data_IF_380777920478
#
_entry.id   IF_380777920478
#
_cell.length_a   1.000
_cell.length_b   1.000
_cell.length_c   1.000
_cell.angle_alpha   90.00
_cell.angle_beta   90.00
_cell.angle_gamma   90.00
#
_symmetry.space_group_name_H-M   'P 1'
#
loop_
_entity.id
_entity.type
_entity.pdbx_description
1 polymer ?
#
# COMPACT_ATOMS: atom_id res chain seq x y z
N UNK A 1 14.40 25.56 -10.15
CA UNK A 1 15.19 24.81 -10.96
C UNK A 1 15.07 23.67 -10.12
N UNK A 2 14.16 22.78 -10.92
CA UNK A 2 14.55 21.49 -10.49
C UNK A 2 15.71 20.63 -11.11
N UNK A 3 16.76 19.96 -10.35
CA UNK A 3 17.68 19.59 -10.93
C UNK A 3 17.42 18.02 -11.73
N UNK A 4 18.13 18.22 -12.95
CA UNK A 4 17.57 16.75 -13.94
C UNK A 4 17.65 16.02 -12.73
N UNK A 5 17.15 15.44 -11.87
CA UNK A 5 17.02 13.92 -11.47
C UNK A 5 17.18 12.83 -12.68
N UNK A 6 18.12 12.13 -12.87
CA UNK A 6 18.68 11.13 -13.97
C UNK A 6 17.26 9.81 -13.71
N UNK A 7 17.25 9.70 -12.20
CA UNK A 7 16.29 8.08 -11.75
C UNK A 7 16.50 7.14 -12.46
N UNK A 8 17.91 6.60 -12.17
CA UNK A 8 18.55 5.72 -12.99
C UNK A 8 19.30 5.10 -11.77
N UNK A 9 19.60 5.65 -10.28
CA UNK A 9 20.11 4.87 -9.30
C UNK A 9 18.97 3.90 -8.80
N UNK A 10 20.10 2.57 -8.32
CA UNK A 10 19.11 1.36 -7.85
C UNK A 10 18.48 1.69 -6.84
N UNK A 11 17.18 1.19 -6.58
CA UNK A 11 16.11 1.49 -5.94
C UNK A 11 16.40 0.81 -4.47
N UNK A 12 17.44 0.06 -4.42
CA UNK A 12 17.47 -0.74 -3.05
C UNK A 12 18.64 0.26 -2.19
N UNK A 13 19.41 0.51 -2.59
CA UNK A 13 20.21 1.99 -2.49
C UNK A 13 19.55 2.88 -2.27
N UNK A 14 18.64 3.59 -2.78
CA UNK A 14 18.18 4.42 -2.64
C UNK A 14 17.18 4.39 -1.14
N UNK A 15 16.54 3.86 -1.45
CA UNK A 15 16.02 3.17 -0.36
C UNK A 15 16.79 2.66 0.96
N UNK A 16 17.91 1.95 1.07
CA UNK A 16 18.34 1.71 2.37
C UNK A 16 19.39 2.86 2.71
N UNK A 17 18.99 4.25 1.98
CA UNK A 17 19.97 5.46 2.25
C UNK A 17 18.82 6.34 3.09
N UNK A 18 17.44 6.28 2.94
CA UNK A 18 16.14 7.16 3.53
C UNK A 18 16.05 6.83 5.17
N UNK A 19 16.09 8.00 5.62
CA UNK A 19 15.99 7.36 7.33
C UNK A 19 15.06 7.53 7.73
N UNK A 20 13.96 7.70 7.03
CA UNK A 20 12.51 7.01 6.88
C UNK A 20 12.06 6.36 6.86
N UNK A 21 12.87 5.17 6.07
CA UNK A 21 12.53 4.11 6.24
C UNK A 21 12.90 2.95 7.11
N UNK A 22 12.78 3.02 8.22
CA UNK A 22 12.66 2.36 9.20
C UNK A 22 11.76 1.27 9.21
N UNK A 23 11.80 0.06 10.15
CA UNK A 23 11.09 -1.15 10.04
C UNK A 23 9.33 0.05 10.29
N UNK A 24 9.15 0.56 10.65
CA UNK A 24 7.42 1.55 10.56
C UNK A 24 7.60 1.46 9.47
N UNK A 25 8.39 2.57 8.53
CA UNK A 25 8.53 3.09 7.30
C UNK A 25 8.06 2.45 6.13
N UNK A 26 8.66 1.15 6.58
CA UNK A 26 8.49 -0.08 5.56
C UNK A 26 6.98 -0.68 5.47
N UNK A 27 6.04 -1.00 6.62
CA UNK A 27 5.47 -0.90 6.70
C UNK A 27 4.14 -0.21 5.97
N UNK A 28 4.19 1.05 6.67
CA UNK A 28 3.32 2.30 5.73
C UNK A 28 3.53 2.07 4.54
N UNK A 29 4.56 2.06 3.89
CA UNK A 29 4.77 1.78 2.23
C UNK A 29 3.95 0.81 1.45
N UNK A 30 3.91 -0.81 2.21
CA UNK A 30 3.45 -1.62 1.98
C UNK A 30 1.78 -1.46 2.26
N UNK A 31 1.36 -0.47 3.37
CA UNK A 31 -0.13 -0.64 3.43
C UNK A 31 -0.49 0.61 2.19
N UNK A 32 0.20 1.14 2.25
CA UNK A 32 -0.38 2.54 1.36
C UNK A 32 -0.34 2.25 -0.24
N UNK A 33 0.31 1.16 -0.35
CA UNK A 33 0.65 0.31 -2.05
C UNK A 33 -0.26 -0.74 -2.02
N UNK A 34 -0.97 -1.30 -1.36
CA UNK A 34 -2.08 -1.82 -1.05
C UNK A 34 -3.38 -1.14 -1.16
N UNK A 35 -3.76 0.03 -0.47
CA UNK A 35 -4.37 0.69 -0.54
C UNK A 35 -4.84 1.19 -1.90
N UNK A 36 -3.58 1.48 -2.53
CA UNK A 36 -3.61 2.04 -3.88
C UNK A 36 -4.12 1.51 -4.92
N UNK A 37 -3.24 0.25 -5.04
CA UNK A 37 -3.84 -1.26 -5.83
C UNK A 37 -5.15 -1.31 -5.73
N UNK A 38 -6.19 -1.54 -4.19
CA UNK A 38 -7.09 -1.81 -4.63
C UNK A 38 -8.19 -0.60 -4.23
N UNK A 39 -7.82 0.62 -4.91
CA UNK A 39 -8.41 2.07 -5.42
C UNK A 39 -9.81 1.48 -6.40
N UNK A 40 -9.36 0.75 -7.09
CA UNK A 40 -10.35 0.33 -8.47
C UNK A 40 -11.27 -0.86 -8.06
N UNK A 41 -11.69 -1.38 -6.72
CA UNK A 41 -12.35 -2.31 -6.05
C UNK A 41 -12.15 -3.50 -6.19
N UNK A 42 -10.79 -3.83 -6.75
CA UNK A 42 -10.15 -5.15 -7.00
C UNK A 42 -8.65 -5.57 -6.09
N UNK A 43 -8.26 -6.22 -5.92
CA UNK A 43 -6.78 -6.41 -5.54
C UNK A 43 -6.61 -7.34 -5.97
N UNK A 44 -5.65 -7.26 -7.20
CA UNK A 44 -5.73 -8.47 -8.26
C UNK A 44 -4.45 -9.28 -7.61
N UNK A 45 -4.69 -10.52 -8.03
CA UNK A 45 -3.44 -11.20 -7.86
C UNK A 45 -2.15 -10.96 -8.29
N UNK A 46 -2.15 -10.57 -9.69
CA UNK A 46 -0.94 -10.28 -10.08
C UNK A 46 -0.09 -8.92 -9.31
N UNK A 47 -0.90 -7.65 -8.62
CA UNK A 47 -0.57 -6.51 -7.54
C UNK A 47 -0.53 -6.84 -6.55
N UNK A 48 -1.24 -8.19 -5.95
CA UNK A 48 -0.74 -9.00 -4.52
C UNK A 48 0.69 -9.21 -4.76
N UNK A 49 0.77 -10.34 -5.92
CA UNK A 49 1.95 -10.72 -6.01
C UNK A 49 3.29 -9.74 -6.18
N UNK A 50 3.36 -8.26 -6.87
CA UNK A 50 4.23 -7.89 -6.83
C UNK A 50 4.48 -6.62 -5.34
N UNK A 51 3.07 -6.55 -4.62
CA UNK A 51 2.91 -6.62 -2.93
C UNK A 51 4.15 -7.31 -2.26
N UNK A 52 4.42 -8.08 -2.90
CA UNK A 52 4.52 -9.17 -1.88
C UNK A 52 6.08 -9.15 -2.20
N UNK A 53 6.17 -9.34 -3.48
CA UNK A 53 7.62 -9.27 -4.04
C UNK A 53 8.03 -7.99 -3.62
N UNK A 54 7.78 -6.74 -3.44
CA UNK A 54 8.42 -5.51 -2.99
C UNK A 54 8.59 -5.99 -1.63
N UNK A 55 7.80 -6.56 -1.05
CA UNK A 55 7.44 -6.49 1.01
C UNK A 55 8.67 -7.32 1.50
N UNK A 56 9.20 -8.23 0.35
CA UNK A 56 10.34 -9.07 0.43
C UNK A 56 11.62 -8.25 0.71
N UNK A 57 11.76 -7.42 -0.37
CA UNK A 57 12.83 -6.60 -0.82
C UNK A 57 13.57 -5.43 0.60
N UNK A 58 11.78 -4.69 1.04
CA UNK A 58 12.21 -4.26 2.12
C UNK A 58 12.13 -5.36 3.43
N UNK A 59 12.32 -6.49 3.55
CA UNK A 59 12.09 -7.59 5.08
C UNK A 59 11.28 -7.27 5.77
N UNK A 60 10.56 -6.96 5.51
CA UNK A 60 9.47 -7.51 5.81
C UNK A 60 8.51 -8.96 5.57
N UNK A 61 8.34 -9.46 6.99
CA UNK A 61 7.94 -11.13 6.84
C UNK A 61 6.68 -11.21 6.07
N UNK A 62 6.84 -12.35 5.51
CA UNK A 62 5.45 -12.50 4.81
C UNK A 62 3.83 -12.45 5.16
N UNK A 63 4.34 -12.56 6.89
CA UNK A 63 3.34 -12.93 7.92
C UNK A 63 2.86 -11.55 8.38
N UNK A 64 3.36 -10.55 7.84
CA UNK A 64 2.81 -9.85 8.38
C UNK A 64 2.38 -8.52 7.59
N UNK A 65 2.95 -8.94 6.10
CA UNK A 65 2.23 -8.38 5.07
C UNK A 65 0.99 -8.85 4.90
N UNK A 66 0.45 -9.91 5.27
CA UNK A 66 -0.86 -10.92 5.29
C UNK A 66 -1.35 -9.90 6.39
N UNK A 67 -1.12 -9.93 7.27
CA UNK A 67 -1.56 -8.79 8.12
C UNK A 67 -2.11 -7.40 7.84
N UNK A 68 -1.27 -7.02 6.57
CA UNK A 68 -1.41 -5.67 6.63
C UNK A 68 -2.67 -5.56 5.81
N UNK A 69 -2.73 -6.71 4.30
CA UNK A 69 -3.77 -7.02 3.65
C UNK A 69 -4.88 -6.86 4.58
N UNK A 70 -4.95 -7.88 5.44
CA UNK A 70 -6.35 -7.91 5.75
C UNK A 70 -7.11 -6.89 6.99
N UNK A 71 -6.26 -5.86 7.03
CA UNK A 71 -6.43 -4.67 7.71
C UNK A 71 -6.93 -3.62 6.43
N UNK A 72 -6.52 -4.14 5.41
CA UNK A 72 -6.73 -3.16 4.41
C UNK A 72 -8.05 -3.71 3.55
N UNK A 73 -8.57 -4.67 4.00
CA UNK A 73 -9.67 -5.21 2.84
C UNK A 73 -10.33 -4.96 4.33
N UNK A 74 -10.34 -5.16 5.38
CA UNK A 74 -11.13 -4.86 6.22
C UNK A 74 -11.45 -3.40 6.55
N UNK A 75 -10.98 -2.42 6.17
CA UNK A 75 -11.01 -1.13 5.97
C UNK A 75 -11.75 -0.75 4.69
N UNK A 76 -12.45 -1.35 3.47
CA UNK A 76 -12.53 -1.58 2.89
C UNK A 76 -13.97 -1.77 2.57
N UNK A 77 -14.30 -2.91 3.42
CA UNK A 77 -15.36 -3.33 3.73
C UNK A 77 -16.58 -2.05 5.03
N UNK A 78 -15.32 -1.81 5.75
CA UNK A 78 -15.85 -1.16 6.83
C UNK A 78 -16.54 0.37 6.21
N UNK A 79 -15.31 0.73 5.37
CA UNK A 79 -16.17 2.16 4.39
C UNK A 79 -17.60 1.34 3.95
N UNK A 80 -17.54 0.38 2.71
CA UNK A 80 -18.64 0.18 2.34
C UNK A 80 -19.82 0.19 3.38
N UNK A 81 -19.78 -0.29 4.21
CA UNK A 81 -21.02 -0.42 5.52
C UNK A 81 -21.06 0.50 5.49
N UNK A 82 -20.75 1.83 6.01
CA UNK A 82 -20.65 3.06 6.50
C UNK A 82 -21.17 4.47 5.38
N UNK A 83 -20.61 4.05 4.28
CA UNK A 83 -21.60 4.67 3.07
C UNK A 83 -22.80 4.21 3.25
N UNK A 84 -23.15 2.91 3.20
CA UNK A 84 -24.60 2.37 3.34
C UNK A 84 -25.48 2.75 4.22
N UNK A 85 -24.96 3.14 5.74
CA UNK A 85 -25.94 3.76 6.69
C UNK A 85 -26.04 5.04 6.64
N UNK A 86 -24.86 5.83 6.01
CA UNK A 86 -24.85 7.35 5.90
C UNK A 86 -25.60 7.33 4.90
N UNK A 87 -25.70 6.66 3.80
CA UNK A 87 -26.17 7.56 2.58
C UNK A 87 -26.93 6.63 1.87
N UNK A 88 -28.15 5.77 2.14
CA UNK A 88 -29.16 4.63 1.96
C UNK A 88 -29.58 4.61 0.24
N UNK A 89 -29.95 6.40 -0.21
CA UNK A 89 -30.06 6.49 -1.17
C UNK A 89 -29.13 7.15 -2.41
N UNK A 90 -28.24 6.86 -1.99
CA UNK A 90 -26.40 7.21 -2.48
C UNK A 90 -25.99 8.82 -2.16
N UNK A 91 -24.63 8.62 -2.47
CA UNK A 91 -23.96 9.80 -2.30
C UNK A 91 -24.25 11.20 -2.99
N UNK A 92 -24.77 12.21 -1.87
CA UNK A 92 -25.25 13.45 -2.60
C UNK A 92 -24.02 14.47 -3.13
N UNK A 93 -22.60 13.64 -3.12
CA UNK A 93 -21.84 15.20 -3.73
C UNK A 93 -20.59 13.95 -4.62
#
# INVERSE_FOLDING_TARGET
MAKDYPADDDLLEVLAQAPTLDKNGRRAIIYAAIKACAADAEYHPDEQASVHKMAQYLGIEEDVVNQIEEICMSEAEMRKKRIAVMFPEGIPY
#
